data_IF_303232254305
#
_entry.id   IF_303232254305
#
_cell.length_a   1.000
_cell.length_b   1.000
_cell.length_c   1.000
_cell.angle_alpha   90.00
_cell.angle_beta   90.00
_cell.angle_gamma   90.00
#
_symmetry.space_group_name_H-M   'P 1'
#
loop_
_entity.id
_entity.type
_entity.pdbx_description
1 polymer ?
#
# COMPACT_ATOMS: atom_id res chain seq x y z
N UNK A 1 -21.50 11.51 -7.06
CA UNK A 1 -21.24 12.81 -6.29
C UNK A 1 -21.00 14.20 -6.83
N UNK A 2 -21.59 15.09 -6.11
CA UNK A 2 -21.83 16.23 -7.32
C UNK A 2 -21.28 17.55 -5.89
N UNK A 3 -20.50 18.48 -6.75
CA UNK A 3 -20.06 19.33 -6.26
C UNK A 3 -21.37 20.64 -5.97
N UNK A 4 -22.36 20.13 -5.48
CA UNK A 4 -23.52 21.64 -5.68
C UNK A 4 -23.36 22.10 -4.50
N UNK A 5 -22.83 21.42 -3.37
CA UNK A 5 -22.93 21.69 -2.28
C UNK A 5 -21.73 22.81 -1.99
N UNK A 6 -21.07 22.89 -2.17
CA UNK A 6 -19.73 23.61 -2.68
C UNK A 6 -19.90 24.57 -3.09
N UNK A 7 -20.60 24.40 -4.53
CA UNK A 7 -20.59 25.41 -5.11
C UNK A 7 -22.08 26.14 -5.28
N UNK A 8 -22.78 26.20 -4.32
CA UNK A 8 -23.87 27.06 -3.82
C UNK A 8 -23.50 27.70 -2.77
N UNK A 9 -22.38 27.07 -1.96
CA UNK A 9 -22.26 27.45 -0.21
C UNK A 9 -21.19 29.11 -0.80
N UNK A 10 -20.32 28.81 -1.43
CA UNK A 10 -18.88 29.22 -1.53
C UNK A 10 -18.97 29.53 -3.06
N UNK A 11 -19.72 29.54 -3.87
CA UNK A 11 -19.89 30.37 -5.32
C UNK A 11 -18.99 30.20 -6.42
N UNK A 12 -18.63 29.20 -5.89
CA UNK A 12 -17.46 28.28 -6.73
C UNK A 12 -17.85 27.87 -8.23
N UNK A 13 -16.49 27.20 -8.97
CA UNK A 13 -16.86 26.46 -10.27
C UNK A 13 -16.20 24.95 -9.90
N UNK A 14 -16.45 24.45 -8.53
CA UNK A 14 -15.79 23.28 -8.53
C UNK A 14 -16.28 21.91 -9.35
N UNK A 15 -15.46 21.05 -9.86
CA UNK A 15 -15.81 20.01 -10.90
C UNK A 15 -14.83 19.36 -10.80
N UNK A 16 -14.91 17.91 -11.20
CA UNK A 16 -13.86 16.62 -11.26
C UNK A 16 -13.18 17.27 -12.24
N UNK A 17 -11.70 16.82 -12.51
CA UNK A 17 -10.98 17.38 -13.96
C UNK A 17 -10.79 18.83 -14.03
N UNK A 18 -11.51 19.81 -12.90
CA UNK A 18 -11.11 20.79 -12.85
C UNK A 18 -9.48 21.73 -12.63
N UNK A 19 -8.56 22.34 -12.79
CA UNK A 19 -7.24 22.42 -12.81
C UNK A 19 -7.19 23.68 -11.60
N UNK A 20 -6.54 23.50 -11.02
CA UNK A 20 -6.18 24.40 -10.17
C UNK A 20 -5.01 24.66 -9.36
N UNK A 21 -4.52 25.95 -8.79
CA UNK A 21 -3.46 26.14 -7.97
C UNK A 21 -3.68 26.51 -6.88
N UNK A 22 -2.87 25.51 -5.86
CA UNK A 22 -3.70 25.30 -4.43
C UNK A 22 -2.31 25.23 -3.66
N UNK A 23 -2.14 27.07 -2.68
CA UNK A 23 -1.01 27.54 -2.17
C UNK A 23 -0.17 27.76 -2.87
N UNK A 24 -0.35 27.40 -4.20
CA UNK A 24 1.29 28.27 -5.44
C UNK A 24 1.07 26.43 -6.54
N UNK A 25 0.81 25.70 -6.09
CA UNK A 25 1.19 24.18 -6.06
C UNK A 25 0.00 23.91 -7.01
N UNK A 26 0.79 23.27 -8.45
CA UNK A 26 -1.01 22.91 -9.42
C UNK A 26 -1.23 21.70 -9.31
N UNK A 27 -2.73 21.54 -9.14
CA UNK A 27 -3.19 20.15 -9.01
C UNK A 27 -4.61 19.95 -9.82
N UNK A 28 -5.34 18.92 -9.55
CA UNK A 28 -7.01 18.75 -9.83
C UNK A 28 -7.77 18.29 -9.10
N UNK A 29 -8.79 18.67 -9.36
CA UNK A 29 -10.37 18.49 -8.43
C UNK A 29 -10.45 17.23 -8.80
N UNK A 30 -10.45 16.03 -8.12
CA UNK A 30 -11.13 14.82 -8.44
C UNK A 30 -12.13 14.22 -7.12
N UNK A 31 -12.13 14.88 -6.03
CA UNK A 31 -13.42 14.71 -5.32
C UNK A 31 -13.70 15.70 -4.35
N UNK A 32 -15.47 15.31 -4.12
CA UNK A 32 -16.02 16.09 -3.01
C UNK A 32 -15.82 15.76 -1.66
N UNK A 33 -15.58 16.68 -0.87
CA UNK A 33 -15.74 16.14 0.74
C UNK A 33 -16.10 17.63 1.57
N UNK A 34 -17.28 17.32 0.94
CA UNK A 34 -18.49 18.67 1.86
C UNK A 34 -17.97 19.88 1.54
N UNK A 35 -17.26 20.43 3.05
CA UNK A 35 -16.81 21.56 2.97
C UNK A 35 -15.62 22.05 2.06
N UNK A 36 -15.19 21.07 1.84
CA UNK A 36 -13.45 20.85 0.94
C UNK A 36 -13.87 20.19 -0.26
N UNK A 37 -12.49 20.80 -1.03
CA UNK A 37 -12.62 20.02 -2.35
C UNK A 37 -11.43 19.31 -2.24
N UNK A 38 -11.49 17.89 -2.86
CA UNK A 38 -10.29 16.61 -2.85
C UNK A 38 -9.27 17.19 -4.55
N UNK A 39 -8.05 17.59 -3.93
CA UNK A 39 -7.07 17.83 -4.69
C UNK A 39 -5.81 17.25 -4.84
N UNK A 40 -5.36 16.66 -6.14
CA UNK A 40 -4.17 15.87 -6.37
C UNK A 40 -3.25 16.72 -6.99
N UNK A 41 -2.42 16.54 -6.08
CA UNK A 41 -1.12 17.56 -6.72
C UNK A 41 -0.56 17.02 -7.96
N UNK A 42 0.26 17.35 -8.82
CA UNK A 42 0.71 17.42 -9.98
C UNK A 42 2.21 16.59 -9.16
N UNK A 43 2.98 17.51 -8.44
CA UNK A 43 3.91 16.65 -7.89
C UNK A 43 3.71 15.05 -7.04
N UNK A 44 2.76 15.06 -6.62
CA UNK A 44 2.32 13.64 -6.16
C UNK A 44 0.83 13.18 -6.46
N UNK A 45 0.88 12.57 -7.96
CA UNK A 45 -0.27 12.10 -8.29
C UNK A 45 -0.75 10.87 -8.47
N UNK A 46 -0.05 10.20 -7.20
CA UNK A 46 -0.42 8.71 -7.16
C UNK A 46 -1.02 8.81 -5.36
N UNK A 47 -1.00 10.07 -4.60
CA UNK A 47 -1.03 10.25 -3.72
C UNK A 47 -2.79 10.57 -3.36
N UNK A 48 -3.07 9.76 -2.11
CA UNK A 48 -4.73 10.35 -2.03
C UNK A 48 -5.07 11.96 -1.54
N UNK A 49 -6.11 11.75 -2.21
CA UNK A 49 -6.66 13.19 -3.10
C UNK A 49 -6.87 14.29 -1.28
N UNK A 50 -5.81 15.47 -1.09
CA UNK A 50 -5.82 16.39 -0.39
C UNK A 50 -7.00 17.29 -0.01
N UNK A 51 -7.43 17.66 1.16
CA UNK A 51 -8.52 18.89 1.60
C UNK A 51 -8.08 19.69 1.70
N UNK A 52 -8.70 20.55 0.89
CA UNK A 52 -8.55 22.13 0.28
C UNK A 52 -9.82 22.68 0.52
N UNK A 53 -9.96 23.77 1.62
CA UNK A 53 -10.66 25.25 1.25
C UNK A 53 -11.01 25.67 -0.03
N UNK A 54 -12.53 25.38 -0.35
CA UNK A 54 -12.87 25.96 -1.88
C UNK A 54 -12.41 26.95 -2.57
N UNK A 55 -12.37 28.44 -0.91
CA UNK A 55 -11.95 29.93 -1.29
C UNK A 55 -10.92 29.88 -0.98
N UNK A 56 -9.60 29.52 0.01
CA UNK A 56 -8.41 29.93 0.73
C UNK A 56 -7.34 29.32 0.12
N UNK A 57 -6.56 30.30 -0.79
CA UNK A 57 -5.37 30.10 -1.42
C UNK A 57 -5.55 28.76 -2.92
N UNK A 58 -7.13 29.11 -3.57
CA UNK A 58 -6.88 27.76 -4.61
C UNK A 58 -7.28 29.20 -5.83
N UNK A 59 -6.75 28.95 -6.88
CA UNK A 59 -7.15 29.45 -8.06
C UNK A 59 -7.87 28.49 -9.14
N UNK A 60 -8.43 28.47 -9.64
CA UNK A 60 -9.50 28.23 -11.01
C UNK A 60 -9.21 27.85 -11.90
N UNK A 61 -8.71 27.11 -12.68
CA UNK A 61 -8.49 27.00 -14.23
C UNK A 61 -9.26 26.24 -15.22
N UNK A 62 -8.73 25.95 -16.08
CA UNK A 62 -9.34 25.51 -16.83
C UNK A 62 -9.90 23.58 -16.65
N UNK A 63 -10.78 22.89 -17.60
CA UNK A 63 -11.58 21.42 -17.08
C UNK A 63 -10.78 20.54 -17.93
N UNK A 64 -10.04 19.37 -17.44
CA UNK A 64 -8.80 19.10 -18.29
C UNK A 64 -9.69 17.37 -17.93
N UNK A 65 -10.35 16.69 -18.87
CA UNK A 65 -10.40 15.11 -18.90
C UNK A 65 -9.39 14.22 -17.94
N UNK A 66 -9.53 14.25 -16.65
CA UNK A 66 -9.24 13.36 -15.96
C UNK A 66 -9.29 11.90 -15.81
N UNK A 67 -8.38 11.10 -16.13
CA UNK A 67 -8.44 10.04 -15.81
C UNK A 67 -7.13 9.63 -14.38
N UNK A 68 -8.23 8.81 -13.70
CA UNK A 68 -7.23 8.37 -12.33
C UNK A 68 -6.58 7.98 -12.62
N UNK A 69 -4.82 7.83 -11.76
CA UNK A 69 -3.72 6.52 -12.17
C UNK A 69 -4.35 5.27 -12.47
N UNK A 70 -3.74 4.38 -13.12
CA UNK A 70 -4.38 3.30 -13.11
C UNK A 70 -3.62 2.21 -11.91
N UNK A 71 -3.71 2.30 -10.85
CA UNK A 71 -2.90 1.35 -9.70
C UNK A 71 -3.51 -0.09 -10.03
N UNK A 72 -2.32 -0.74 -9.98
CA UNK A 72 -3.11 -2.30 -10.49
C UNK A 72 -3.62 -2.76 -9.37
N UNK A 73 -4.04 -3.51 -9.90
CA UNK A 73 -4.87 -4.51 -9.10
C UNK A 73 -4.48 -4.96 -7.70
N UNK A 74 -3.45 -5.24 -7.48
CA UNK A 74 -2.16 -5.63 -6.64
C UNK A 74 -2.23 -4.92 -5.68
N UNK A 75 -1.88 -3.34 -5.88
CA UNK A 75 -1.75 -2.73 -5.69
C UNK A 75 -2.62 -1.76 -4.86
N UNK A 76 -3.92 -2.08 -5.58
CA UNK A 76 -5.28 -1.46 -4.88
C UNK A 76 -5.69 -2.65 -3.81
N UNK A 77 -5.30 -3.77 -3.71
CA UNK A 77 -5.55 -4.80 -3.20
C UNK A 77 -4.46 -4.67 -1.62
N UNK A 78 -3.55 -4.50 -1.76
CA UNK A 78 -2.65 -3.90 -0.80
C UNK A 78 -3.01 -3.02 0.06
N UNK A 79 -4.03 -1.57 -0.21
CA UNK A 79 -4.31 -0.62 0.27
C UNK A 79 -5.56 -0.70 0.81
N UNK A 80 -6.39 -1.98 0.23
CA UNK A 80 -7.42 -2.14 1.16
C UNK A 80 -7.23 -3.02 2.05
N UNK A 81 -6.43 -4.15 2.22
CA UNK A 81 -6.04 -4.74 2.96
C UNK A 81 -5.49 -4.09 4.20
N UNK A 82 -4.99 -3.07 4.15
CA UNK A 82 -3.98 -2.43 5.35
C UNK A 82 -5.35 -1.65 5.44
N UNK A 83 -6.13 -1.32 5.01
CA UNK A 83 -7.31 -0.23 5.60
C UNK A 83 -8.07 -1.14 6.33
N UNK A 84 -8.57 -2.59 5.56
CA UNK A 84 -9.65 -3.36 6.73
C UNK A 84 -8.86 -3.65 8.00
N UNK A 85 -7.48 -4.24 7.92
CA UNK A 85 -7.11 -4.48 8.79
C UNK A 85 -6.92 -3.23 10.30
N UNK A 86 -6.56 -1.69 9.93
CA UNK A 86 -7.26 -0.74 10.85
C UNK A 86 -8.34 -0.67 11.16
N UNK A 87 -9.31 -1.14 10.35
CA UNK A 87 -10.67 -0.42 10.34
C UNK A 87 -11.72 -2.03 11.58
N UNK A 88 -10.69 -3.04 11.30
CA UNK A 88 -11.32 -4.45 12.45
C UNK A 88 -10.84 -4.29 13.42
N UNK A 89 -9.86 -3.42 14.01
CA UNK A 89 -9.46 -3.66 15.89
C UNK A 89 -9.11 -4.65 16.21
N UNK A 90 -8.41 -5.46 15.88
CA UNK A 90 -9.04 -7.20 16.05
C UNK A 90 -8.04 -7.56 16.96
N UNK A 91 -6.62 -6.79 17.62
CA UNK A 91 -5.36 -7.11 18.28
C UNK A 91 -4.42 -7.75 17.18
N UNK A 92 -4.94 -8.17 16.28
CA UNK A 92 -3.64 -9.28 15.18
C UNK A 92 -2.29 -7.98 15.03
N UNK A 93 -1.65 -8.62 14.75
CA UNK A 93 -0.27 -8.54 14.31
C UNK A 93 -0.54 -8.04 12.02
N UNK A 94 -0.26 -7.17 11.62
CA UNK A 94 -0.69 -7.12 10.40
C UNK A 94 -0.30 -8.31 8.96
N UNK A 95 0.47 -9.27 9.76
CA UNK A 95 1.38 -10.38 8.55
C UNK A 95 0.32 -11.22 9.16
N UNK A 96 -0.55 -11.51 10.71
CA UNK A 96 -1.12 -12.50 11.06
C UNK A 96 -2.51 -12.23 9.46
N UNK A 97 -2.73 -11.02 9.80
CA UNK A 97 -4.17 -10.46 9.06
C UNK A 97 -3.73 -11.07 7.65
N UNK A 98 -3.24 -10.83 7.25
CA UNK A 98 -2.51 -11.37 5.70
C UNK A 98 -1.85 -12.68 5.67
N UNK A 99 -1.95 -13.31 6.62
CA UNK A 99 -2.23 -14.97 6.70
C UNK A 99 -0.60 -15.23 6.14
N UNK A 100 0.56 -14.56 6.75
CA UNK A 100 2.05 -14.61 6.40
C UNK A 100 2.61 -15.01 7.66
N UNK A 101 3.21 -16.21 7.19
CA UNK A 101 3.88 -16.84 8.08
C UNK A 101 5.23 -16.22 8.50
N UNK A 102 5.58 -15.32 9.00
CA UNK A 102 6.85 -14.65 9.08
C UNK A 102 7.71 -15.60 9.76
N UNK A 103 8.61 -15.56 8.84
CA UNK A 103 10.47 -15.77 9.84
C UNK A 103 10.68 -14.98 11.20
N UNK A 104 11.16 -16.16 11.72
CA UNK A 104 11.63 -16.00 13.22
C UNK A 104 13.23 -15.39 13.29
N UNK A 105 14.30 -14.80 13.79
CA UNK A 105 15.55 -14.95 13.72
C UNK A 105 16.15 -15.56 15.09
N UNK A 106 16.53 -16.32 14.95
CA UNK A 106 17.65 -17.62 16.03
C UNK A 106 19.40 -16.97 16.53
N UNK A 107 19.25 -17.07 17.16
CA UNK A 107 20.81 -16.77 17.59
C UNK A 107 21.47 -18.06 18.65
N UNK A 108 22.97 -18.06 18.31
CA UNK A 108 23.58 -19.47 18.69
C UNK A 108 24.64 -18.83 19.69
N UNK A 109 25.26 -19.84 20.52
CA UNK A 109 26.04 -19.09 21.70
C UNK A 109 27.26 -18.52 21.12
N UNK A 110 27.62 -18.35 19.56
CA UNK A 110 28.55 -18.09 19.21
C UNK A 110 28.39 -16.11 18.35
N UNK A 111 27.17 -15.60 18.73
CA UNK A 111 26.63 -14.61 18.30
C UNK A 111 26.06 -14.96 16.94
N UNK A 112 26.29 -15.64 15.87
CA UNK A 112 25.84 -15.91 14.80
C UNK A 112 24.26 -16.07 14.65
N UNK A 113 23.67 -15.94 14.01
CA UNK A 113 22.49 -15.54 13.72
C UNK A 113 21.60 -16.95 12.37
N UNK A 114 20.62 -17.35 12.53
CA UNK A 114 19.29 -18.32 11.63
C UNK A 114 18.04 -17.50 11.27
N UNK A 115 17.69 -17.64 10.30
CA UNK A 115 16.59 -17.01 10.07
C UNK A 115 15.65 -18.54 10.09
N UNK A 116 14.53 -18.55 10.66
CA UNK A 116 13.49 -19.88 10.60
C UNK A 116 12.03 -19.36 10.41
N UNK A 117 11.45 -20.95 10.09
CA UNK A 117 9.96 -20.96 10.18
C UNK A 117 9.26 -21.83 10.11
N UNK A 118 8.69 -22.25 11.15
CA UNK A 118 7.74 -22.91 11.50
C UNK A 118 6.54 -23.63 10.70
N UNK A 119 6.92 -24.79 9.79
CA UNK A 119 5.52 -25.12 8.93
C UNK A 119 4.32 -25.26 10.41
N UNK A 120 3.53 -25.18 9.37
CA UNK A 120 1.80 -25.49 9.82
C UNK A 120 1.53 -27.25 9.56
N UNK A 121 0.56 -27.90 9.61
CA UNK A 121 0.16 -29.03 9.31
C UNK A 121 0.11 -29.08 7.55
N UNK A 122 0.31 -28.40 7.03
CA UNK A 122 -0.04 -28.22 5.28
C UNK A 122 1.81 -27.89 4.76
N UNK A 123 2.74 -27.05 5.62
CA UNK A 123 4.01 -26.81 5.10
C UNK A 123 5.05 -27.31 5.85
N UNK A 124 6.25 -27.48 5.79
CA UNK A 124 7.33 -28.02 5.98
C UNK A 124 8.39 -26.72 6.76
N UNK A 125 8.97 -27.13 7.79
CA UNK A 125 9.34 -25.90 9.09
C UNK A 125 11.07 -25.54 7.78
N UNK A 126 11.38 -24.44 7.83
CA UNK A 126 12.34 -23.97 6.62
C UNK A 126 13.13 -23.17 7.74
N UNK A 127 14.67 -23.81 7.68
CA UNK A 127 15.43 -23.48 8.62
C UNK A 127 16.76 -23.08 7.54
N UNK A 128 17.32 -21.40 7.51
CA UNK A 128 18.30 -21.23 7.10
C UNK A 128 19.28 -21.87 7.90
N UNK A 129 20.67 -21.78 7.59
CA UNK A 129 22.17 -21.37 7.78
C UNK A 129 22.22 -20.63 9.20
N UNK A 130 22.85 -20.55 10.04
CA UNK A 130 23.60 -19.89 11.03
C UNK A 130 24.62 -19.39 9.88
N UNK A 131 24.21 -17.82 10.26
CA UNK A 131 25.41 -16.90 9.57
C UNK A 131 25.93 -15.75 10.36
N UNK A 132 27.04 -15.55 10.50
CA UNK A 132 27.64 -14.18 11.58
C UNK A 132 26.79 -13.03 11.38
N UNK A 133 26.04 -12.96 9.93
CA UNK A 133 25.05 -11.37 10.71
C UNK A 133 23.55 -11.71 9.69
N UNK A 134 22.20 -11.04 10.24
CA UNK A 134 21.56 -11.13 9.70
C UNK A 134 20.79 -10.95 7.94
N UNK A 135 21.92 -10.64 7.63
CA UNK A 135 21.59 -10.10 5.89
C UNK A 135 21.86 -11.61 5.39
N UNK A 136 23.18 -12.02 5.49
CA UNK A 136 23.46 -13.31 5.14
C UNK A 136 22.41 -14.38 6.15
N UNK A 137 22.18 -14.51 6.76
CA UNK A 137 20.88 -15.55 7.42
C UNK A 137 19.71 -15.35 6.63
N UNK A 138 19.51 -14.16 6.51
CA UNK A 138 17.67 -13.90 5.56
C UNK A 138 18.15 -14.79 4.29
N UNK A 139 19.15 -14.32 3.62
CA UNK A 139 19.60 -15.05 2.35
C UNK A 139 19.61 -16.10 2.24
N UNK A 140 20.27 -16.88 3.09
CA UNK A 140 20.30 -18.64 3.42
C UNK A 140 18.79 -18.93 3.30
N UNK A 141 18.54 -18.28 4.54
CA UNK A 141 16.88 -18.39 4.42
C UNK A 141 16.03 -18.70 2.85
N UNK A 142 16.49 -17.26 2.82
CA UNK A 142 15.19 -17.45 0.88
C UNK A 142 15.63 -18.05 0.05
N UNK A 143 17.55 -18.64 0.14
CA UNK A 143 17.41 -19.56 -0.98
C UNK A 143 17.00 -20.69 -0.41
N UNK A 144 16.88 -21.51 0.51
CA UNK A 144 16.62 -22.45 0.45
C UNK A 144 14.79 -22.94 0.66
N UNK A 145 14.11 -21.66 1.22
CA UNK A 145 13.00 -21.10 0.41
C UNK A 145 12.34 -21.85 -0.65
N UNK A 146 12.89 -20.86 -1.58
CA UNK A 146 13.49 -20.61 -2.86
C UNK A 146 13.09 -22.28 -3.32
N UNK A 147 14.62 -22.90 -3.35
CA UNK A 147 14.50 -24.48 -3.36
C UNK A 147 13.34 -25.07 -3.65
N UNK A 148 12.49 -25.26 -2.29
CA UNK A 148 11.38 -25.93 -1.42
C UNK A 148 10.27 -25.63 -2.73
N UNK A 149 10.12 -24.18 -2.54
CA UNK A 149 9.22 -23.66 -3.80
C UNK A 149 8.94 -24.32 -4.91
N UNK A 150 10.54 -24.54 -5.78
CA UNK A 150 10.79 -25.11 -6.65
C UNK A 150 10.50 -26.36 -6.91
N UNK A 151 10.59 -27.16 -5.78
CA UNK A 151 10.52 -28.92 -5.93
C UNK A 151 9.03 -29.16 -5.65
N UNK A 152 8.56 -28.38 -4.98
CA UNK A 152 6.75 -28.36 -4.84
C UNK A 152 6.39 -28.20 -6.04
N UNK A 153 6.75 -27.40 -6.83
CA UNK A 153 6.14 -26.97 -7.92
C UNK A 153 6.43 -28.03 -9.20
N UNK A 154 7.93 -28.61 -9.40
CA UNK A 154 7.79 -29.67 -9.78
C UNK A 154 7.31 -30.72 -10.00
N UNK A 155 7.26 -31.59 -8.48
CA UNK A 155 6.27 -32.20 -8.44
C UNK A 155 4.54 -32.28 -8.84
N UNK A 156 4.58 -31.05 -8.95
CA UNK A 156 3.14 -30.75 -9.40
C UNK A 156 3.17 -31.31 -10.80
N UNK A 157 3.89 -30.76 -11.71
CA UNK A 157 3.82 -31.21 -13.29
C UNK A 157 4.21 -32.46 -13.99
N UNK A 158 4.50 -33.31 -12.81
CA UNK A 158 4.85 -34.89 -12.96
C UNK A 158 3.63 -35.40 -13.05
N UNK A 159 2.43 -35.01 -12.53
CA UNK A 159 1.20 -35.55 -12.91
C UNK A 159 -0.15 -35.43 -13.22
#
# INVERSE_FOLDING_TARGET
>A
MSFEYINSQYGVNACVGRRVVAYGEPGTIVRDFGHYIGVVLDTAPYHSPERYHPTDGIVYGDVVDYSPPKITSRKHKAKCNYQDFLDADSGHDFHEWLGINRPEVDYDRNGNCRMYRFGNYRDVSVYGDWKPTKKEAKASYKAKLNNLLKESRNDRRDY
#
